data_IF_314547212907
#
_entry.id   IF_314547212907
#
_cell.length_a   1.000
_cell.length_b   1.000
_cell.length_c   1.000
_cell.angle_alpha   90.00
_cell.angle_beta   90.00
_cell.angle_gamma   90.00
#
_symmetry.space_group_name_H-M   'P 1'
#
loop_
_entity.id
_entity.type
_entity.pdbx_description
1 polymer ?
#
# COMPACT_ATOMS: atom_id res chain seq x y z
N UNK A 1 9.16 28.92 12.60
CA UNK A 1 7.85 27.93 13.27
C UNK A 1 7.83 26.90 12.10
N UNK A 2 7.63 26.22 12.14
CA UNK A 2 7.66 25.15 10.95
C UNK A 2 5.93 25.07 11.12
N UNK A 3 5.33 25.10 9.75
CA UNK A 3 3.90 25.60 9.68
C UNK A 3 2.67 24.15 9.69
N UNK A 4 3.97 23.26 9.25
CA UNK A 4 3.28 22.01 8.51
C UNK A 4 4.44 20.75 9.54
N UNK A 5 3.37 20.13 9.97
CA UNK A 5 3.59 18.55 10.90
C UNK A 5 3.69 17.41 9.74
N UNK A 6 4.72 16.63 9.96
CA UNK A 6 4.58 15.64 9.03
C UNK A 6 4.76 14.53 10.35
N UNK A 7 3.86 13.66 10.00
CA UNK A 7 3.24 12.20 11.06
C UNK A 7 4.03 10.92 9.92
N UNK A 8 5.39 10.77 9.95
CA UNK A 8 6.22 9.90 9.63
C UNK A 8 6.11 8.72 10.01
N UNK A 9 5.40 7.66 9.58
CA UNK A 9 5.07 6.23 10.23
C UNK A 9 6.02 5.12 9.66
N UNK A 10 7.32 5.61 9.03
CA UNK A 10 8.63 4.28 8.39
C UNK A 10 8.94 3.90 9.75
N UNK A 11 9.74 4.48 10.49
CA UNK A 11 10.27 4.02 11.49
C UNK A 11 9.44 2.74 12.56
N UNK A 12 8.14 3.02 12.24
CA UNK A 12 7.29 2.21 13.12
C UNK A 12 7.42 0.69 12.16
N UNK A 13 7.43 0.71 10.91
CA UNK A 13 6.90 -0.29 10.13
C UNK A 13 8.73 -0.88 10.09
N UNK A 14 9.69 -0.13 10.49
CA UNK A 14 10.72 -0.72 10.25
C UNK A 14 11.55 -1.48 11.43
N UNK A 15 10.48 -0.85 12.70
CA UNK A 15 11.50 -1.56 14.21
C UNK A 15 10.51 -2.05 14.41
N UNK A 16 9.32 -1.79 15.01
CA UNK A 16 7.89 -2.23 16.05
C UNK A 16 7.16 -2.60 15.23
N UNK A 17 7.49 -4.37 14.60
CA UNK A 17 6.57 -5.10 14.09
C UNK A 17 5.79 -5.62 14.64
N UNK A 18 5.98 -5.51 16.15
CA UNK A 18 5.00 -6.76 16.95
C UNK A 18 4.16 -6.71 17.97
N UNK A 19 3.05 -5.25 17.32
CA UNK A 19 1.52 -4.86 17.91
C UNK A 19 0.94 -5.96 17.17
N UNK A 20 -0.07 -5.88 18.14
CA UNK A 20 -1.22 -6.87 17.56
C UNK A 20 -1.86 -6.43 16.64
N UNK A 21 -2.22 -5.28 15.90
CA UNK A 21 -2.37 -4.70 15.15
C UNK A 21 -1.87 -5.57 13.53
N UNK A 22 -0.85 -5.79 13.47
CA UNK A 22 -0.04 -6.94 12.41
C UNK A 22 -0.87 -7.74 12.45
N UNK A 23 -1.52 -8.80 13.11
CA UNK A 23 -1.63 -10.04 13.55
C UNK A 23 -3.45 -10.17 13.28
N UNK A 24 -4.30 -8.58 12.87
CA UNK A 24 -5.44 -8.21 12.78
C UNK A 24 -5.73 -8.02 11.76
N UNK A 25 -4.62 -7.85 10.92
CA UNK A 25 -5.47 -7.79 9.21
C UNK A 25 -6.92 -8.31 8.50
N UNK A 26 -7.24 -7.58 7.45
CA UNK A 26 -8.38 -9.01 7.00
C UNK A 26 -7.54 -10.20 5.98
N UNK A 27 -6.12 -9.61 5.58
CA UNK A 27 -5.70 -10.73 4.94
C UNK A 27 -4.83 -12.03 5.83
N UNK A 28 -4.82 -11.63 6.96
CA UNK A 28 -4.15 -12.53 7.97
C UNK A 28 -5.56 -12.75 8.91
N UNK A 29 -6.60 -12.23 9.18
CA UNK A 29 -7.70 -12.96 9.14
C UNK A 29 -8.49 -13.84 8.82
N UNK A 30 -8.19 -13.91 7.63
CA UNK A 30 -9.15 -14.79 6.44
C UNK A 30 -8.16 -15.90 6.25
N UNK A 31 -6.33 -15.85 6.41
CA UNK A 31 -5.87 -16.89 5.88
C UNK A 31 -5.83 -17.72 6.36
N UNK A 32 -6.18 -18.44 7.79
CA UNK A 32 -6.41 -19.70 7.98
C UNK A 32 -7.94 -20.51 7.87
N UNK A 33 -7.65 -21.91 7.25
CA UNK A 33 -8.67 -22.02 6.35
C UNK A 33 -9.68 -22.47 7.58
N UNK A 34 -9.56 -22.77 8.81
CA UNK A 34 -10.44 -22.40 10.18
C UNK A 34 -10.95 -21.74 10.66
N UNK A 35 -10.40 -20.32 10.41
CA UNK A 35 -11.21 -19.11 10.67
C UNK A 35 -12.43 -18.95 11.01
N UNK A 36 -12.78 -18.66 11.94
CA UNK A 36 -14.08 -18.41 12.20
C UNK A 36 -14.37 -16.94 11.81
N UNK A 37 -13.57 -15.87 11.03
CA UNK A 37 -13.94 -14.80 10.19
C UNK A 37 -14.48 -15.59 8.77
N UNK A 38 -13.89 -16.77 8.38
CA UNK A 38 -14.10 -17.59 7.07
C UNK A 38 -15.96 -18.04 7.22
N UNK A 39 -15.85 -18.82 8.42
CA UNK A 39 -17.32 -18.54 8.86
C UNK A 39 -18.32 -18.13 8.52
N UNK A 40 -18.46 -16.38 8.67
CA UNK A 40 -19.80 -15.78 8.03
C UNK A 40 -19.25 -15.32 6.43
N UNK A 41 -18.15 -15.89 6.43
CA UNK A 41 -18.69 -15.42 4.33
C UNK A 41 -19.56 -16.70 3.64
N UNK A 42 -19.87 -16.09 2.66
CA UNK A 42 -20.59 -16.70 1.71
C UNK A 42 -19.82 -18.26 0.95
N UNK A 43 -18.54 -17.83 0.97
CA UNK A 43 -16.99 -18.31 0.53
C UNK A 43 -16.35 -18.83 1.41
N UNK A 44 -16.30 -19.85 1.94
CA UNK A 44 -14.49 -20.09 2.63
C UNK A 44 -13.50 -19.97 2.31
N UNK A 45 -12.93 -18.97 1.84
CA UNK A 45 -11.86 -18.78 1.09
C UNK A 45 -10.77 -17.49 1.78
N UNK A 46 -9.69 -17.13 0.99
CA UNK A 46 -8.75 -16.04 1.88
C UNK A 46 -9.63 -15.08 1.00
N UNK A 47 -8.77 -13.48 1.76
CA UNK A 47 -8.97 -12.34 0.98
C UNK A 47 -8.37 -12.03 -0.30
N UNK A 48 -7.11 -12.65 -0.34
CA UNK A 48 -6.50 -12.19 -1.92
C UNK A 48 -7.64 -12.77 -3.12
N UNK A 49 -8.01 -14.15 -2.75
CA UNK A 49 -9.51 -14.61 -3.22
C UNK A 49 -10.57 -13.99 -4.03
N UNK A 50 -10.52 -13.62 -2.93
CA UNK A 50 -12.42 -12.58 -2.50
C UNK A 50 -11.65 -11.40 -3.66
N UNK A 51 -10.67 -10.44 -3.30
CA UNK A 51 -10.22 -9.91 -3.93
C UNK A 51 -10.16 -9.55 -5.12
N UNK A 52 -9.29 -10.96 -6.17
CA UNK A 52 -9.17 -11.45 -6.97
C UNK A 52 -10.62 -11.48 -7.89
N UNK A 53 -11.75 -11.95 -7.23
CA UNK A 53 -12.74 -12.64 -7.66
C UNK A 53 -13.79 -11.21 -8.34
N UNK A 54 -13.72 -9.97 -7.30
CA UNK A 54 -14.03 -9.03 -7.39
C UNK A 54 -13.77 -8.20 -8.42
N UNK A 55 -12.50 -8.15 -8.32
CA UNK A 55 -11.94 -7.24 -9.53
C UNK A 55 -11.46 -7.51 -10.81
N UNK A 56 -11.88 -9.24 -10.47
CA UNK A 56 -11.79 -9.93 -12.37
C UNK A 56 -12.98 -9.60 -13.32
N UNK A 57 -14.31 -9.10 -12.48
CA UNK A 57 -15.42 -8.79 -13.01
C UNK A 57 -15.24 -7.50 -13.47
N UNK A 58 -14.53 -6.31 -13.08
CA UNK A 58 -13.86 -5.16 -13.52
C UNK A 58 -12.88 -4.82 -14.25
N UNK A 59 -11.52 -5.45 -14.27
CA UNK A 59 -10.50 -5.31 -14.73
C UNK A 59 -10.23 -6.68 -15.79
N UNK A 60 -9.49 -6.51 -16.48
CA UNK A 60 -9.02 -7.84 -17.04
C UNK A 60 -7.97 -8.52 -16.98
N UNK A 61 -7.91 -9.01 -15.08
CA UNK A 61 -6.15 -9.30 -14.80
C UNK A 61 -5.87 -10.26 -14.97
N UNK A 62 -6.22 -11.44 -15.95
CA UNK A 62 -5.99 -12.56 -16.97
C UNK A 62 -5.24 -12.07 -18.37
N UNK A 63 -5.07 -10.66 -18.53
CA UNK A 63 -4.30 -10.03 -19.32
C UNK A 63 -2.88 -9.63 -19.49
N UNK A 64 -2.65 -9.43 -17.53
CA UNK A 64 -1.76 -8.39 -16.76
C UNK A 64 -0.58 -9.89 -17.05
N UNK A 65 0.42 -9.19 -17.31
CA UNK A 65 2.07 -9.66 -17.87
C UNK A 65 2.70 -9.08 -16.66
N UNK A 66 2.20 -8.06 -15.69
CA UNK A 66 3.20 -7.99 -14.32
C UNK A 66 2.18 -7.45 -13.55
N UNK A 67 2.45 -7.88 -12.10
CA UNK A 67 1.90 -7.44 -10.65
C UNK A 67 3.30 -6.98 -9.80
N UNK A 68 2.67 -5.43 -9.07
CA UNK A 68 3.55 -5.11 -8.53
C UNK A 68 2.62 -4.88 -6.95
N UNK A 69 2.54 -5.39 -5.91
CA UNK A 69 2.36 -5.35 -4.64
C UNK A 69 3.06 -4.08 -3.67
N UNK A 70 2.47 -3.58 -2.78
CA UNK A 70 3.43 -2.51 -2.42
C UNK A 70 2.92 -3.03 -0.72
N UNK A 71 3.63 -2.82 0.05
CA UNK A 71 3.49 -2.73 1.69
C UNK A 71 2.48 -4.25 1.78
N UNK A 72 3.04 -5.71 1.02
CA UNK A 72 1.77 -6.65 1.31
C UNK A 72 2.18 -7.33 2.10
N UNK A 73 2.52 -7.16 3.39
CA UNK A 73 2.59 -7.55 4.45
C UNK A 73 3.29 -9.10 4.84
N UNK A 74 2.70 -10.56 4.98
CA UNK A 74 3.22 -11.43 4.55
C UNK A 74 2.75 -11.80 3.38
N UNK A 75 2.40 -11.63 2.39
CA UNK A 75 2.30 -11.68 0.84
C UNK A 75 0.96 -12.78 0.08
N UNK A 76 0.27 -12.77 1.34
CA UNK A 76 -1.04 -13.63 0.92
C UNK A 76 -2.17 -13.35 -0.08
N UNK A 77 -1.86 -12.00 -0.76
CA UNK A 77 -2.61 -11.23 -1.64
C UNK A 77 -1.82 -11.48 -2.71
N UNK A 78 -0.70 -11.44 -2.76
CA UNK A 78 0.33 -12.13 -4.19
C UNK A 78 0.26 -13.62 -4.41
N UNK A 79 0.27 -14.44 -3.18
CA UNK A 79 0.37 -15.99 -3.59
C UNK A 79 -1.18 -16.13 -4.39
N UNK A 80 -2.09 -15.55 -3.46
CA UNK A 80 -3.71 -15.82 -4.23
C UNK A 80 -3.71 -15.52 -5.69
N UNK A 81 -2.85 -14.33 -5.77
CA UNK A 81 -3.15 -13.75 -7.21
C UNK A 81 -2.18 -14.47 -8.27
N UNK A 82 -1.00 -14.75 -8.12
CA UNK A 82 -0.43 -15.74 -8.64
C UNK A 82 -0.79 -16.90 -8.37
N UNK A 83 -1.55 -17.67 -7.71
CA UNK A 83 -2.21 -19.00 -7.86
C UNK A 83 -2.81 -18.70 -9.58
N UNK A 84 -3.79 -18.17 -9.58
CA UNK A 84 -4.82 -17.75 -10.66
C UNK A 84 -4.20 -17.19 -11.99
N UNK A 85 -3.03 -16.82 -12.12
CA UNK A 85 -2.35 -15.55 -13.33
C UNK A 85 -1.20 -16.41 -13.52
N UNK A 86 -1.11 -17.04 -14.93
CA UNK A 86 0.21 -18.15 -15.36
C UNK A 86 0.86 -16.97 -15.95
N UNK A 87 2.05 -17.17 -15.83
CA UNK A 87 3.36 -16.47 -16.55
C UNK A 87 3.36 -15.01 -16.17
N UNK A 88 3.28 -14.68 -15.36
CA UNK A 88 3.11 -13.23 -14.93
C UNK A 88 4.30 -12.83 -13.84
N UNK A 89 4.88 -11.59 -14.55
CA UNK A 89 6.12 -11.18 -13.24
C UNK A 89 5.37 -10.42 -12.25
N UNK A 90 5.76 -11.06 -11.26
CA UNK A 90 5.52 -10.42 -10.00
C UNK A 90 6.45 -9.56 -9.25
N UNK A 91 6.46 -8.55 -8.43
CA UNK A 91 7.11 -7.78 -7.73
C UNK A 91 6.45 -7.42 -6.27
N UNK A 92 7.07 -7.22 -5.22
CA UNK A 92 6.71 -6.90 -4.04
C UNK A 92 7.88 -5.45 -3.74
N UNK A 93 7.37 -4.69 -3.03
CA UNK A 93 8.14 -3.90 -2.50
C UNK A 93 7.90 -3.14 -1.34
N UNK A 94 8.93 -3.14 -0.44
CA UNK A 94 8.44 -3.29 1.12
C UNK A 94 9.29 -2.55 1.60
N UNK A 95 9.11 -1.54 2.76
CA UNK A 95 10.32 -0.86 3.41
C UNK A 95 10.79 -1.67 4.87
N UNK A 96 10.15 -3.00 5.56
CA UNK A 96 10.13 -3.90 6.32
C UNK A 96 11.15 -5.12 5.75
N UNK A 97 12.66 -5.13 5.85
CA UNK A 97 13.29 -6.21 5.73
C UNK A 97 12.69 -7.61 6.39
N UNK A 98 12.24 -7.26 7.58
CA UNK A 98 11.41 -8.62 8.57
C UNK A 98 10.23 -8.85 7.22
N UNK A 99 9.43 -8.22 6.63
CA UNK A 99 8.23 -8.58 5.88
C UNK A 99 8.48 -9.10 4.69
N UNK A 100 9.76 -8.32 3.89
CA UNK A 100 10.37 -9.04 2.75
C UNK A 100 10.20 -10.68 3.05
N UNK A 101 11.27 -10.55 4.22
CA UNK A 101 11.35 -12.00 4.87
C UNK A 101 10.08 -13.07 4.82
N UNK A 102 9.15 -12.34 5.30
CA UNK A 102 8.55 -13.36 5.29
C UNK A 102 7.07 -13.48 4.23
N UNK A 103 7.22 -12.73 2.99
CA UNK A 103 6.97 -12.63 1.63
C UNK A 103 7.72 -13.57 0.90
N UNK A 104 8.89 -13.77 1.22
CA UNK A 104 9.75 -14.64 0.71
C UNK A 104 9.46 -16.13 0.97
N UNK A 105 8.90 -16.09 2.12
CA UNK A 105 8.91 -17.54 2.90
C UNK A 105 7.26 -18.25 2.16
N UNK A 106 6.27 -16.95 1.73
CA UNK A 106 5.01 -17.52 1.74
C UNK A 106 4.98 -17.39 -0.52
N UNK A 107 5.98 -16.92 -0.76
CA UNK A 107 6.05 -17.21 -2.49
C UNK A 107 7.36 -17.67 -2.62
N UNK A 108 8.04 -18.76 -1.97
CA UNK A 108 8.63 -19.49 -2.15
C UNK A 108 8.65 -20.05 -3.54
N UNK A 109 7.57 -20.78 -4.41
CA UNK A 109 6.98 -21.59 -4.86
C UNK A 109 6.82 -20.87 -6.59
N UNK A 110 6.98 -19.15 -6.35
CA UNK A 110 6.61 -18.47 -7.26
C UNK A 110 7.80 -17.68 -7.69
N UNK A 111 7.72 -17.45 -9.28
CA UNK A 111 9.01 -16.45 -9.45
C UNK A 111 8.77 -14.93 -9.12
N UNK A 112 9.02 -13.78 -7.57
CA UNK A 112 8.92 -12.78 -7.50
C UNK A 112 10.31 -12.12 -7.09
N UNK A 113 10.35 -10.95 -7.67
CA UNK A 113 11.27 -9.59 -7.78
C UNK A 113 11.03 -9.23 -5.95
N UNK A 114 11.70 -9.38 -4.90
CA UNK A 114 11.84 -8.73 -3.61
C UNK A 114 12.58 -7.58 -3.41
N UNK A 115 12.20 -5.49 -3.28
CA UNK A 115 12.76 -4.92 -3.67
C UNK A 115 12.37 -3.81 -1.94
N UNK A 116 13.56 -4.23 -1.29
CA UNK A 116 13.43 -3.51 0.09
C UNK A 116 13.87 -1.78 -0.34
N UNK A 117 12.90 -1.34 -0.30
CA UNK A 117 12.65 0.10 -0.82
C UNK A 117 11.26 0.91 -0.80
N UNK A 118 11.99 2.39 -0.49
CA UNK A 118 10.11 3.12 0.00
C UNK A 118 9.54 3.30 -1.30
N UNK A 119 8.37 3.07 -1.07
CA UNK A 119 7.51 2.99 -2.37
C UNK A 119 7.21 4.86 -2.75
N UNK A 120 7.65 5.92 -1.87
CA UNK A 120 7.49 6.80 -2.27
C UNK A 120 9.04 7.47 -3.21
N UNK A 121 9.64 6.81 -2.78
CA UNK A 121 10.80 6.95 -3.09
C UNK A 121 11.25 6.31 -4.39
N UNK A 122 10.48 5.09 -4.93
CA UNK A 122 10.25 4.64 -6.14
C UNK A 122 10.17 5.34 -7.29
N UNK A 123 11.01 5.04 -9.04
CA UNK A 123 10.93 5.94 -10.15
C UNK A 123 9.49 6.17 -10.45
N UNK A 124 9.13 6.91 -11.10
CA UNK A 124 7.99 6.38 -12.18
C UNK A 124 7.88 5.46 -13.12
N UNK A 125 9.58 5.13 -13.66
CA UNK A 125 9.64 4.48 -15.03
C UNK A 125 9.61 2.89 -13.87
N UNK A 126 10.09 2.67 -12.67
CA UNK A 126 9.63 1.20 -12.33
C UNK A 126 8.18 0.88 -12.10
N UNK A 127 7.46 2.05 -11.90
CA UNK A 127 6.23 2.34 -11.27
C UNK A 127 5.48 1.79 -13.16
N UNK A 128 5.47 1.88 -14.01
CA UNK A 128 5.28 1.90 -15.28
C UNK A 128 5.44 0.71 -16.18
N UNK A 129 6.40 0.31 -15.21
CA UNK A 129 6.60 -1.43 -15.60
C UNK A 129 5.66 -2.37 -15.45
N UNK A 130 4.65 -1.70 -14.57
CA UNK A 130 3.32 -3.06 -13.89
C UNK A 130 1.93 -2.60 -14.62
N UNK A 131 1.42 -3.98 -14.82
CA UNK A 131 0.36 -3.66 -15.79
C UNK A 131 -1.16 -3.33 -14.50
N UNK A 132 -0.76 -4.08 -13.53
CA UNK A 132 -1.39 -4.12 -11.91
C UNK A 132 -0.85 -3.55 -10.80
N UNK A 133 -1.23 -2.48 -10.03
CA UNK A 133 -0.31 -2.12 -9.07
C UNK A 133 -1.07 -2.23 -7.45
N UNK A 134 -1.09 -3.40 -6.51
CA UNK A 134 -1.72 -3.32 -5.68
C UNK A 134 -1.65 -2.11 -4.45
N UNK A 135 -2.70 -1.76 -3.76
CA UNK A 135 -1.83 -1.21 -2.56
C UNK A 135 -2.80 -1.29 -1.87
N UNK A 136 -3.05 -2.66 -0.76
CA UNK A 136 -3.75 -2.66 0.03
C UNK A 136 -3.60 -2.48 2.01
N UNK A 137 -4.58 -1.61 2.42
CA UNK A 137 -4.41 -1.23 3.38
C UNK A 137 -3.55 -0.78 3.96
N UNK A 138 -2.43 0.10 3.27
CA UNK A 138 -1.15 0.62 3.51
C UNK A 138 -1.19 2.61 3.12
N UNK A 139 -2.08 3.14 2.31
CA UNK A 139 -2.40 4.21 2.13
C UNK A 139 -2.16 5.19 3.50
N UNK A 140 -3.09 4.88 4.64
CA UNK A 140 -2.74 4.96 5.88
C UNK A 140 -1.23 5.03 6.62
N UNK A 141 -0.74 4.43 6.15
CA UNK A 141 0.78 4.11 7.05
C UNK A 141 1.86 4.92 6.03
N UNK A 142 0.87 5.51 5.00
CA UNK A 142 2.30 6.43 4.45
C UNK A 142 2.39 7.53 5.18
N UNK A 143 3.73 8.67 5.36
CA UNK A 143 3.57 10.08 5.63
C UNK A 143 2.39 10.79 5.28
N UNK A 144 1.72 11.19 6.45
CA UNK A 144 1.25 12.34 6.40
C UNK A 144 1.42 14.03 6.91
N UNK A 145 1.39 14.42 6.07
CA UNK A 145 1.34 15.97 6.38
C UNK A 145 -0.31 16.36 7.22
N UNK A 146 -0.22 16.70 8.30
CA UNK A 146 -1.00 17.41 9.16
C UNK A 146 -1.25 18.58 9.36
N UNK A 147 -2.63 18.77 9.77
CA UNK A 147 -2.57 20.20 9.89
C UNK A 147 -2.50 20.96 9.46
N UNK A 148 -2.90 21.14 7.72
CA UNK A 148 -2.90 22.07 6.86
C UNK A 148 -3.94 22.67 6.99
N UNK A 149 -4.19 24.40 7.15
CA UNK A 149 -4.95 25.02 6.42
C UNK A 149 -4.78 26.10 5.18
N UNK A 150 -5.94 26.85 4.79
CA UNK A 150 -5.55 27.51 3.86
C UNK A 150 -4.31 28.52 3.89
N UNK A 151 -4.30 29.00 4.67
CA UNK A 151 -3.33 30.57 5.39
C UNK A 151 -1.82 29.28 5.33
N UNK A 152 -1.27 28.30 6.08
CA UNK A 152 -0.71 27.76 5.21
C UNK A 152 0.07 26.98 4.31
N UNK A 153 -1.27 26.76 3.21
CA UNK A 153 -0.98 27.00 1.82
C UNK A 153 -0.91 28.13 1.07
N UNK A 154 -0.99 29.16 1.40
CA UNK A 154 -1.08 30.46 1.21
C UNK A 154 0.50 30.72 0.79
N UNK A 155 0.66 31.66 -0.25
CA UNK A 155 2.56 32.01 -0.95
C UNK A 155 3.47 32.64 0.26
N UNK A 156 2.27 32.87 1.37
CA UNK A 156 3.15 33.91 2.48
C UNK A 156 4.14 32.84 3.44
N UNK A 157 3.24 31.61 3.91
CA UNK A 157 4.22 30.69 4.46
C UNK A 157 5.35 30.05 3.62
N UNK A 158 6.55 30.70 4.20
CA UNK A 158 8.02 29.90 4.06
C UNK A 158 8.22 28.65 4.45
N UNK A 159 7.17 28.07 4.99
CA UNK A 159 7.78 26.52 4.72
C UNK A 159 7.97 25.68 3.89
N UNK A 160 9.20 25.01 3.69
CA UNK A 160 9.29 24.20 2.56
C UNK A 160 8.80 23.02 2.16
N UNK A 161 8.02 22.42 3.16
CA UNK A 161 7.07 21.53 3.01
C UNK A 161 6.09 21.91 2.34
N UNK A 162 5.19 23.28 2.94
CA UNK A 162 4.16 23.82 2.61
C UNK A 162 4.47 24.51 1.57
N UNK A 163 5.57 24.94 0.84
CA UNK A 163 5.83 25.02 -0.60
C UNK A 163 5.73 23.79 -1.16
N UNK A 164 6.17 23.17 -0.71
CA UNK A 164 6.21 21.61 -1.64
C UNK A 164 4.77 20.85 -1.67
N UNK A 165 4.36 21.10 -0.79
CA UNK A 165 2.74 20.67 -0.58
C UNK A 165 1.51 21.78 -2.32
N UNK A 166 1.83 23.01 -1.43
CA UNK A 166 0.99 23.55 -2.60
C UNK A 166 1.41 23.27 -3.76
N UNK A 167 2.90 22.92 -4.31
CA UNK A 167 3.82 22.69 -5.70
C UNK A 167 2.72 21.18 -6.25
N UNK A 168 2.52 20.28 -5.52
CA UNK A 168 1.51 19.29 -5.54
C UNK A 168 0.29 19.85 -5.65
N UNK A 169 -0.70 20.58 -5.11
CA UNK A 169 -1.92 20.84 -5.30
C UNK A 169 -2.16 21.84 -6.79
N UNK A 170 -1.28 22.98 -6.85
CA UNK A 170 -1.27 22.98 -7.80
C UNK A 170 -0.73 22.15 -9.56
N UNK A 171 -0.32 21.06 -9.09
CA UNK A 171 0.64 20.34 -10.40
C UNK A 171 -1.06 19.53 -10.86
N UNK A 172 -1.54 19.02 -9.71
CA UNK A 172 -2.68 17.55 -9.95
C UNK A 172 -3.97 18.67 -9.99
N UNK A 173 -4.38 20.11 -9.98
CA UNK A 173 -5.39 20.72 -9.74
C UNK A 173 -6.21 20.57 -8.81
N UNK A 174 -5.47 19.78 -7.39
CA UNK A 174 -6.20 19.73 -6.51
C UNK A 174 -7.18 20.75 -5.58
N UNK A 175 -8.38 20.74 -5.31
CA UNK A 175 -9.09 21.44 -4.62
C UNK A 175 -8.81 22.10 -2.87
N UNK A 176 -8.45 22.84 -2.41
CA UNK A 176 -7.97 23.45 -1.43
C UNK A 176 -9.16 23.36 0.05
N UNK A 177 -9.48 21.58 0.26
CA UNK A 177 -10.52 21.83 1.41
C UNK A 177 -11.22 23.18 2.41
N UNK A 178 -12.78 23.27 2.15
CA UNK A 178 -12.88 24.09 3.23
C UNK A 178 -13.42 24.27 4.89
N UNK A 179 -12.83 23.15 5.30
CA UNK A 179 -12.17 23.09 6.75
C UNK A 179 -11.20 24.12 7.57
N UNK A 180 -11.04 23.72 8.45
CA UNK A 180 -10.10 24.97 9.06
C UNK A 180 -8.44 24.05 9.15
N UNK A 181 -8.58 23.14 9.14
CA UNK A 181 -7.30 22.13 9.13
C UNK A 181 -7.88 20.94 8.09
N UNK A 182 -7.00 20.40 7.41
CA UNK A 182 -6.73 18.68 7.07
C UNK A 182 -5.42 18.57 6.86
N UNK A 183 -5.84 16.92 6.49
CA UNK A 183 -4.60 16.35 6.41
C UNK A 183 -4.45 15.61 4.65
N UNK A 184 -3.03 15.72 4.47
CA UNK A 184 -3.26 15.41 3.09
C UNK A 184 -1.29 14.49 2.69
#
# INVERSE_FOLDING_TARGET
MNCVEINDTSSYHIHDLNTLGWELTLCNSLEPENSPIRALLEKNTSFGNLLFDFLSRHLPLEEAKSVLEVGGGYGYIMRDFLTRLRGVRASMIDISPFLLSKQRETLNSHNVTFCEHDFLAASPDFLKGHDVAILNENIGDFPTACGLTRDVLNENCRDSQAAEIRGYFNKYGLAVPSGESFNF
#
